data_IF_377537287685
#
_entry.id   IF_377537287685
#
_cell.length_a   1.000
_cell.length_b   1.000
_cell.length_c   1.000
_cell.angle_alpha   90.00
_cell.angle_beta   90.00
_cell.angle_gamma   90.00
#
_symmetry.space_group_name_H-M   'P 1'
#
loop_
_entity.id
_entity.type
_entity.pdbx_description
1 polymer ?
#
# COMPACT_ATOMS: atom_id res chain seq x y z
N UNK A 1 4.44 23.28 45.54
CA UNK A 1 5.14 22.89 44.59
C UNK A 1 4.89 21.44 43.84
N UNK A 2 3.78 21.83 42.86
CA UNK A 2 3.74 20.17 41.84
C UNK A 2 2.96 20.66 40.69
N UNK A 3 3.42 19.95 39.61
CA UNK A 3 2.46 20.28 38.16
C UNK A 3 4.46 19.79 37.62
N UNK A 4 4.17 18.71 36.62
CA UNK A 4 3.66 17.58 36.67
C UNK A 4 4.58 16.99 35.53
N UNK A 5 4.72 15.41 35.34
CA UNK A 5 5.33 14.76 34.69
C UNK A 5 4.24 14.71 33.06
N UNK A 6 4.59 15.69 32.13
CA UNK A 6 4.29 15.38 31.12
C UNK A 6 4.08 13.86 30.56
N UNK A 7 2.98 13.71 30.95
CA UNK A 7 2.80 11.74 29.97
C UNK A 7 2.30 12.54 28.75
N UNK A 8 3.58 12.64 28.03
CA UNK A 8 2.92 12.47 26.42
C UNK A 8 2.67 11.10 25.73
N UNK A 9 1.16 11.30 26.40
CA UNK A 9 0.11 10.36 25.92
C UNK A 9 0.14 10.54 24.33
N UNK A 10 1.08 10.34 24.05
CA UNK A 10 1.34 10.25 21.89
C UNK A 10 -0.13 9.41 21.89
N UNK A 11 -1.52 9.58 21.90
CA UNK A 11 -2.08 8.98 20.99
C UNK A 11 -1.75 7.97 20.05
N UNK A 12 -1.68 6.64 20.12
CA UNK A 12 -1.57 6.16 19.22
C UNK A 12 -1.91 5.87 18.16
N UNK A 13 -1.57 6.89 16.92
CA UNK A 13 -1.92 7.19 15.81
C UNK A 13 -1.89 5.96 15.14
N UNK A 14 -3.59 5.55 14.92
CA UNK A 14 -3.67 4.18 14.50
C UNK A 14 -3.39 4.30 12.88
N UNK A 15 -2.42 3.33 12.43
CA UNK A 15 -1.37 3.33 11.56
C UNK A 15 -2.42 2.52 10.43
N UNK A 16 -2.38 2.63 9.71
CA UNK A 16 -3.14 1.95 8.80
C UNK A 16 -2.25 1.16 7.56
N UNK A 17 -2.27 0.07 7.72
CA UNK A 17 -1.44 -0.43 6.79
C UNK A 17 -2.32 -0.95 5.28
N UNK A 18 -1.38 -0.58 4.54
CA UNK A 18 -2.26 -0.67 3.28
C UNK A 18 -0.83 -1.51 2.32
N UNK A 19 -1.34 -2.50 1.66
CA UNK A 19 -0.86 -3.61 0.82
C UNK A 19 -0.91 -2.69 -0.85
N UNK A 20 -0.07 -2.60 -1.44
CA UNK A 20 -0.07 -2.29 -3.30
C UNK A 20 0.81 -2.94 -3.80
N UNK A 21 -0.04 -3.06 -5.00
CA UNK A 21 0.24 -4.27 -6.01
C UNK A 21 0.86 -3.72 -7.14
N UNK A 22 0.41 -1.97 -7.93
CA UNK A 22 -0.12 -1.39 -8.81
C UNK A 22 0.87 -0.45 -9.16
N UNK A 23 0.41 0.50 -9.96
CA UNK A 23 1.51 1.60 -10.63
C UNK A 23 1.55 2.00 -9.18
N UNK A 24 1.16 2.27 -7.97
CA UNK A 24 1.95 3.04 -6.76
C UNK A 24 3.17 2.59 -6.38
N UNK A 25 3.48 1.18 -6.74
CA UNK A 25 4.66 0.82 -5.89
C UNK A 25 6.16 1.53 -6.05
N UNK A 26 7.46 1.48 -5.85
CA UNK A 26 8.41 2.14 -5.77
C UNK A 26 8.94 2.05 -7.71
N UNK A 27 9.36 2.85 -8.06
CA UNK A 27 9.55 2.68 -9.16
C UNK A 27 8.56 2.68 -10.72
N UNK A 28 7.11 2.84 -9.94
CA UNK A 28 6.29 2.77 -11.00
C UNK A 28 5.56 4.35 -11.40
N UNK A 29 4.72 4.79 -12.17
CA UNK A 29 4.58 6.13 -12.70
C UNK A 29 4.01 6.65 -11.46
N UNK A 30 2.98 6.13 -10.51
CA UNK A 30 1.75 6.96 -9.79
C UNK A 30 2.87 7.04 -8.46
N UNK A 31 4.08 6.57 -8.13
CA UNK A 31 4.46 6.65 -6.99
C UNK A 31 4.89 7.75 -6.84
N UNK A 32 4.79 9.01 -6.77
CA UNK A 32 4.56 10.29 -6.60
C UNK A 32 3.57 10.23 -5.49
N UNK A 33 2.61 10.02 -5.98
CA UNK A 33 1.40 10.17 -5.45
C UNK A 33 1.49 9.96 -3.39
N UNK A 34 2.19 8.63 -3.34
CA UNK A 34 2.85 7.99 -2.16
C UNK A 34 3.77 9.26 -1.03
N UNK A 35 4.73 10.19 -1.96
CA UNK A 35 5.79 11.16 -1.50
C UNK A 35 5.27 12.71 -1.45
N UNK A 36 3.85 12.49 -1.59
CA UNK A 36 2.92 14.13 -1.81
C UNK A 36 2.31 14.32 -0.35
N UNK A 37 3.76 14.92 0.73
CA UNK A 37 2.86 15.47 1.90
C UNK A 37 1.87 15.81 1.95
N UNK A 38 1.27 16.89 1.09
CA UNK A 38 0.06 17.58 1.19
C UNK A 38 -1.40 17.10 1.13
N UNK A 39 -0.95 15.45 0.72
CA UNK A 39 -2.48 14.80 0.60
C UNK A 39 -2.04 13.55 1.82
N UNK A 40 -0.86 13.59 2.21
CA UNK A 40 -1.24 12.86 3.66
C UNK A 40 0.37 12.23 3.95
N UNK A 41 0.72 11.42 4.77
CA UNK A 41 2.10 10.74 5.11
C UNK A 41 1.69 9.17 4.42
N UNK A 42 2.70 8.64 3.96
CA UNK A 42 3.11 7.48 3.93
C UNK A 42 3.93 6.87 3.78
N UNK A 43 4.63 5.87 4.58
CA UNK A 43 6.07 5.35 4.51
C UNK A 43 6.19 3.82 4.03
N UNK A 44 7.14 3.75 3.78
CA UNK A 44 7.44 2.24 3.19
C UNK A 44 7.80 0.94 4.34
N UNK A 45 6.68 0.17 5.06
CA UNK A 45 7.20 -0.83 5.70
C UNK A 45 7.81 -1.71 5.43
N UNK A 46 7.95 -2.17 4.40
CA UNK A 46 8.15 -3.75 3.72
C UNK A 46 7.80 -4.21 2.36
N UNK A 47 8.38 -5.30 2.09
CA UNK A 47 8.08 -6.19 0.73
C UNK A 47 7.23 -7.12 1.59
N UNK A 48 5.80 -7.80 0.64
CA UNK A 48 4.94 -8.63 1.04
C UNK A 48 4.58 -9.28 -0.08
N UNK A 49 4.08 -10.53 0.14
CA UNK A 49 3.23 -11.50 -0.85
C UNK A 49 1.38 -11.74 -0.47
N UNK A 50 0.65 -11.28 -1.09
CA UNK A 50 -0.61 -11.98 -0.81
C UNK A 50 -0.74 -14.00 0.02
N UNK A 51 -1.14 -13.99 0.78
CA UNK A 51 -1.04 -15.68 1.05
C UNK A 51 -2.40 -15.94 0.52
N UNK A 52 -3.04 -15.18 0.22
CA UNK A 52 -4.43 -15.87 -1.10
C UNK A 52 -4.16 -15.67 -2.38
N UNK A 53 -4.53 -16.10 -3.44
CA UNK A 53 -3.86 -15.54 -4.88
C UNK A 53 -5.13 -14.99 -4.99
N UNK A 54 -4.80 -13.89 -6.46
CA UNK A 54 -6.26 -13.19 -6.90
C UNK A 54 -5.71 -12.86 -7.97
N UNK A 55 -6.27 -12.78 -9.49
CA UNK A 55 -6.19 -12.99 -10.50
C UNK A 55 -6.00 -11.46 -10.64
N UNK A 56 -4.43 -10.97 -11.07
CA UNK A 56 -4.17 -9.30 -11.23
C UNK A 56 -3.54 -9.58 -13.28
N UNK A 57 -4.55 -8.68 -13.55
CA UNK A 57 -4.58 -8.88 -14.81
C UNK A 57 -3.66 -7.03 -15.41
N UNK A 58 -3.54 -7.16 -16.48
CA UNK A 58 -2.78 -6.10 -17.55
C UNK A 58 -3.71 -6.23 -18.18
N UNK A 59 -4.70 -5.54 -19.15
CA UNK A 59 -5.81 -5.27 -19.77
C UNK A 59 -6.25 -4.11 -19.90
N UNK A 60 -5.56 -3.34 -20.70
CA UNK A 60 -5.92 -2.17 -21.49
C UNK A 60 -5.32 -1.01 -22.24
N UNK A 61 -6.04 -0.52 -22.90
CA UNK A 61 -4.74 0.15 -24.08
C UNK A 61 -3.56 1.26 -23.26
N UNK A 62 -3.95 1.28 -21.70
CA UNK A 62 -3.25 1.95 -20.80
C UNK A 62 -1.96 1.25 -20.04
N UNK A 63 -1.88 -0.11 -20.29
CA UNK A 63 -1.41 -1.31 -19.47
C UNK A 63 -1.47 -1.01 -18.24
N UNK A 64 -2.63 -0.94 -17.16
CA UNK A 64 -3.45 -0.41 -16.22
C UNK A 64 -3.38 -1.54 -15.50
N UNK A 65 -2.63 -1.97 -14.36
CA UNK A 65 -3.01 -3.29 -13.31
C UNK A 65 -4.80 -3.47 -13.01
N UNK A 66 -5.45 -4.29 -12.72
CA UNK A 66 -6.42 -4.62 -11.92
C UNK A 66 -6.77 -5.80 -11.46
N UNK A 67 -6.59 -5.75 -9.94
CA UNK A 67 -6.23 -6.93 -9.23
C UNK A 67 -8.17 -7.63 -9.06
N UNK A 68 -8.72 -8.48 -9.55
CA UNK A 68 -9.87 -8.70 -9.41
C UNK A 68 -10.15 -9.29 -8.23
N UNK A 69 -11.27 -8.86 -7.27
CA UNK A 69 -11.48 -9.38 -6.02
C UNK A 69 -12.52 -11.03 -6.51
N UNK A 70 -11.53 -11.93 -6.79
CA UNK A 70 -11.82 -13.64 -7.33
C UNK A 70 -10.99 -14.52 -6.31
N UNK A 71 -10.84 -14.64 -5.01
CA UNK A 71 -10.01 -15.15 -4.06
C UNK A 71 -9.75 -16.76 -4.54
N UNK A 72 -8.33 -17.10 -4.29
CA UNK A 72 -8.13 -18.64 -5.05
C UNK A 72 -8.12 -18.61 -6.20
N UNK A 73 -7.95 -18.19 -7.03
CA UNK A 73 -7.50 -17.76 -8.33
C UNK A 73 -6.54 -17.36 -8.80
N UNK A 74 -5.83 -17.10 -10.03
CA UNK A 74 -4.71 -16.43 -10.71
C UNK A 74 -3.47 -17.38 -10.60
N UNK A 75 -3.03 -17.08 -11.58
CA UNK A 75 -1.71 -17.87 -12.21
C UNK A 75 -0.57 -16.80 -12.47
N UNK A 76 0.40 -17.05 -11.92
CA UNK A 76 1.87 -16.30 -12.38
C UNK A 76 2.16 -17.12 -13.83
N UNK A 77 2.13 -16.05 -14.76
CA UNK A 77 1.97 -16.60 -16.18
C UNK A 77 3.77 -16.79 -16.20
N UNK A 78 4.22 -17.45 -17.36
CA UNK A 78 5.45 -17.93 -17.43
C UNK A 78 6.52 -17.00 -18.84
N UNK A 79 5.48 -16.17 -19.08
CA UNK A 79 6.10 -15.27 -20.40
C UNK A 79 7.24 -14.32 -19.76
#
# INVERSE_FOLDING_TARGET
MARCSETIETAMASKHLVFVYGTLKRNEPNHRVMANEIRGTASFEGTARMTQRYPLIVSTKFNIPFLLKDAGKGEVSEW
#
